data_IF_025689923072
#
_entry.id   IF_025689923072
#
_cell.length_a   1.000
_cell.length_b   1.000
_cell.length_c   1.000
_cell.angle_alpha   90.00
_cell.angle_beta   90.00
_cell.angle_gamma   90.00
#
_symmetry.space_group_name_H-M   'P 1'
#
loop_
_entity.id
_entity.type
_entity.pdbx_description
1 polymer ?
#
# COMPACT_ATOMS: atom_id res chain seq x y z
N UNK A 1 2.63 9.43 -37.49
CA UNK A 1 1.24 10.50 -37.63
C UNK A 1 0.10 9.85 -38.53
N UNK A 2 -1.07 10.11 -37.77
CA UNK A 2 -2.55 9.87 -38.38
C UNK A 2 -2.43 10.80 -39.77
N UNK A 3 -3.35 10.34 -41.15
CA UNK A 3 -3.39 10.94 -41.97
C UNK A 3 -4.63 11.88 -41.62
N UNK A 4 -5.53 11.60 -40.67
CA UNK A 4 -6.98 12.37 -40.08
C UNK A 4 -7.03 13.20 -39.45
N UNK A 5 -6.05 12.74 -38.14
CA UNK A 5 -5.80 13.52 -37.12
C UNK A 5 -4.62 13.71 -36.51
N UNK A 6 -4.75 15.42 -35.50
CA UNK A 6 -3.54 15.74 -35.19
C UNK A 6 -3.57 15.13 -33.59
N UNK A 7 -2.50 14.74 -33.28
CA UNK A 7 -2.34 14.30 -31.35
C UNK A 7 -1.41 14.97 -30.88
N UNK A 8 -1.95 15.41 -29.77
CA UNK A 8 -0.93 16.28 -28.71
C UNK A 8 -0.96 15.38 -27.79
N UNK A 9 -0.23 15.47 -26.71
CA UNK A 9 -0.17 15.21 -25.40
C UNK A 9 0.90 16.29 -24.67
N UNK A 10 -0.12 16.84 -24.04
CA UNK A 10 0.76 17.99 -23.00
C UNK A 10 0.91 17.51 -21.42
N UNK A 11 1.46 18.04 -20.55
CA UNK A 11 1.17 18.40 -19.53
C UNK A 11 1.11 19.73 -18.86
N UNK A 12 0.43 20.15 -17.88
CA UNK A 12 -0.33 20.72 -16.96
C UNK A 12 0.77 21.09 -16.00
N UNK A 13 1.75 20.10 -15.87
CA UNK A 13 2.64 20.48 -14.51
C UNK A 13 3.11 21.27 -13.67
N UNK A 14 3.55 22.24 -14.57
CA UNK A 14 4.08 23.69 -14.77
C UNK A 14 2.99 24.31 -14.08
N UNK A 15 1.90 24.28 -14.46
CA UNK A 15 0.63 25.20 -13.94
C UNK A 15 0.02 25.21 -12.79
N UNK A 16 0.84 24.00 -11.68
CA UNK A 16 0.92 23.64 -10.40
C UNK A 16 0.26 24.59 -9.45
N UNK A 17 1.60 25.60 -9.16
CA UNK A 17 1.48 27.10 -8.53
C UNK A 17 0.94 28.06 -8.76
N UNK A 18 0.37 27.99 -10.46
CA UNK A 18 -0.17 29.18 -10.90
C UNK A 18 -1.64 29.72 -10.10
N UNK A 19 -1.77 30.86 -9.84
CA UNK A 19 -2.93 31.35 -9.18
C UNK A 19 -3.92 32.61 -10.58
N UNK A 20 -3.14 32.86 -11.59
CA UNK A 20 -3.93 33.70 -12.56
C UNK A 20 -4.09 32.74 -13.56
N UNK A 21 -5.61 32.84 -14.26
CA UNK A 21 -6.25 32.27 -15.59
C UNK A 21 -5.26 32.44 -16.76
N UNK A 22 -4.77 33.76 -17.04
CA UNK A 22 -3.97 33.94 -17.89
C UNK A 22 -2.35 33.06 -17.72
N UNK A 23 -1.92 33.06 -16.59
CA UNK A 23 -0.69 31.89 -16.71
C UNK A 23 -0.69 30.56 -16.87
N UNK A 24 -2.20 30.34 -16.45
CA UNK A 24 -2.58 29.20 -16.43
C UNK A 24 -2.85 28.85 -18.46
N UNK A 25 -3.51 29.92 -19.16
CA UNK A 25 -3.91 29.99 -20.30
C UNK A 25 -2.49 29.54 -20.75
N UNK A 26 -1.65 30.97 -20.71
CA UNK A 26 -0.40 30.92 -21.53
C UNK A 26 0.43 29.71 -21.33
N UNK A 27 0.26 28.52 -20.14
CA UNK A 27 1.09 27.64 -20.14
C UNK A 27 0.27 26.53 -20.93
N UNK A 28 -0.78 26.38 -21.08
CA UNK A 28 -1.25 25.20 -22.23
C UNK A 28 -1.61 25.68 -23.55
N UNK A 29 -1.30 27.00 -23.97
CA UNK A 29 -1.07 27.72 -25.01
C UNK A 29 0.39 27.35 -25.71
N UNK A 30 1.72 27.69 -24.75
CA UNK A 30 2.88 27.05 -25.35
C UNK A 30 3.12 25.85 -25.10
N UNK A 31 2.20 24.81 -24.36
CA UNK A 31 2.55 23.50 -24.24
C UNK A 31 1.96 22.79 -25.88
N UNK A 32 0.64 23.66 -26.24
CA UNK A 32 0.38 23.24 -27.13
C UNK A 32 1.01 23.33 -29.05
N UNK A 33 1.79 24.61 -28.48
CA UNK A 33 2.10 25.21 -29.79
C UNK A 33 3.64 24.36 -29.47
N UNK A 34 4.42 24.06 -28.72
CA UNK A 34 5.77 22.84 -28.74
C UNK A 34 5.34 21.71 -29.63
N UNK A 35 4.27 21.17 -28.85
CA UNK A 35 3.87 19.37 -29.22
C UNK A 35 3.48 19.62 -30.65
N UNK A 36 2.12 20.73 -31.10
CA UNK A 36 2.12 20.53 -32.66
C UNK A 36 2.69 21.47 -33.62
N UNK A 37 3.55 21.92 -32.95
CA UNK A 37 4.91 22.54 -34.19
C UNK A 37 4.07 23.86 -34.89
N UNK A 38 3.27 24.43 -34.32
CA UNK A 38 1.83 25.55 -34.32
C UNK A 38 1.98 26.88 -33.43
N UNK A 39 2.01 27.88 -34.18
CA UNK A 39 2.06 29.33 -33.30
C UNK A 39 0.44 29.18 -32.60
N UNK A 40 0.37 29.41 -31.93
CA UNK A 40 -0.80 29.04 -30.89
C UNK A 40 -0.89 30.70 -30.40
N UNK A 41 -1.87 31.31 -30.05
CA UNK A 41 -1.88 33.15 -29.51
C UNK A 41 -1.87 32.76 -28.52
N UNK A 42 -1.23 34.06 -27.66
CA UNK A 42 -1.53 33.90 -26.31
C UNK A 42 -3.18 34.16 -25.71
N UNK A 43 -3.94 33.39 -24.92
CA UNK A 43 -4.70 33.95 -24.49
C UNK A 43 -4.89 34.48 -23.49
N UNK A 44 -5.26 35.70 -23.56
CA UNK A 44 -5.33 36.22 -22.49
C UNK A 44 -6.97 36.60 -21.56
N UNK A 45 -8.24 36.25 -21.96
CA UNK A 45 -9.35 35.97 -21.27
C UNK A 45 -9.64 34.63 -21.58
N UNK A 46 -10.25 34.05 -20.50
CA UNK A 46 -10.92 32.72 -20.37
C UNK A 46 -11.96 32.33 -21.18
N UNK A 47 -12.73 33.25 -22.18
CA UNK A 47 -14.05 33.50 -22.74
C UNK A 47 -13.18 33.08 -23.81
N UNK A 48 -12.04 33.19 -24.95
CA UNK A 48 -11.39 33.05 -26.02
C UNK A 48 -10.75 31.41 -25.59
N UNK A 49 -10.42 30.81 -25.07
CA UNK A 49 -9.90 29.57 -24.95
C UNK A 49 -10.63 29.12 -26.30
N UNK A 50 -11.63 29.09 -26.37
CA UNK A 50 -12.18 27.65 -27.38
C UNK A 50 -11.78 28.06 -28.77
N UNK A 51 -11.40 29.33 -29.04
CA UNK A 51 -11.03 29.72 -29.98
C UNK A 51 -9.72 29.04 -30.69
N UNK A 52 -8.81 28.64 -29.70
CA UNK A 52 -7.41 27.42 -29.91
C UNK A 52 -7.89 26.13 -30.72
N UNK A 53 -9.52 25.98 -30.28
CA UNK A 53 -9.67 24.69 -30.79
C UNK A 53 -10.56 24.63 -32.49
N UNK A 54 -10.78 25.98 -33.18
CA UNK A 54 -11.23 26.29 -34.25
C UNK A 54 -10.41 25.97 -35.65
N UNK A 55 -10.95 26.12 -36.68
CA UNK A 55 -10.23 25.94 -38.11
C UNK A 55 -9.21 27.25 -37.99
N UNK A 56 -9.44 28.28 -37.46
CA UNK A 56 -8.45 29.43 -37.30
C UNK A 56 -6.88 29.11 -36.89
N UNK A 57 -6.89 28.08 -36.02
CA UNK A 57 -5.42 27.61 -36.07
C UNK A 57 -5.12 25.97 -36.02
N UNK A 58 -6.36 25.54 -36.51
CA UNK A 58 -6.39 24.27 -36.55
C UNK A 58 -6.72 23.46 -37.74
N UNK A 59 -6.09 22.98 -38.59
CA UNK A 59 -6.02 22.79 -39.49
C UNK A 59 -6.62 20.89 -40.04
N UNK A 60 -6.87 20.26 -38.65
CA UNK A 60 -7.31 18.83 -38.85
C UNK A 60 -7.95 18.87 -37.81
N UNK A 61 -8.60 17.72 -37.46
CA UNK A 61 -9.43 17.23 -36.20
C UNK A 61 -8.20 16.98 -34.80
N UNK A 62 -8.37 17.44 -33.82
CA UNK A 62 -7.36 17.31 -32.70
C UNK A 62 -7.65 16.13 -31.74
N UNK A 63 -6.99 14.96 -31.28
CA UNK A 63 -7.12 14.36 -29.96
C UNK A 63 -5.77 14.84 -28.84
N UNK A 64 -6.31 15.61 -28.27
CA UNK A 64 -5.61 16.06 -27.34
C UNK A 64 -5.77 15.05 -25.35
N UNK A 65 -4.47 14.92 -25.02
CA UNK A 65 -4.40 13.98 -23.92
C UNK A 65 -3.40 15.52 -23.09
N UNK A 66 -4.27 15.79 -22.04
CA UNK A 66 -3.64 16.57 -20.71
C UNK A 66 -3.09 15.35 -19.56
N UNK A 67 -1.63 15.61 -19.43
CA UNK A 67 -1.33 15.00 -18.61
C UNK A 67 -0.80 16.07 -17.00
N UNK A 68 -1.23 15.45 -15.74
CA UNK A 68 -1.70 16.43 -14.77
C UNK A 68 -2.07 16.96 -14.76
N UNK A 69 -3.49 16.97 -15.26
CA UNK A 69 -4.71 17.43 -15.13
C UNK A 69 -5.26 18.31 -13.57
N UNK A 70 -4.91 17.34 -12.73
CA UNK A 70 -4.77 17.45 -11.30
C UNK A 70 -4.40 18.42 -10.35
N UNK A 71 -3.16 18.47 -11.21
CA UNK A 71 -2.09 19.49 -10.80
C UNK A 71 -2.61 20.82 -10.24
N UNK A 72 -3.24 21.30 -11.23
CA UNK A 72 -3.68 22.86 -11.54
C UNK A 72 -4.91 23.46 -10.53
N UNK A 73 -5.40 24.64 -9.93
CA UNK A 73 -6.13 24.59 -8.97
C UNK A 73 -7.56 24.32 -9.46
N UNK A 74 -8.17 23.82 -8.57
CA UNK A 74 -9.52 23.28 -8.93
C UNK A 74 -10.76 23.91 -9.74
N UNK A 75 -10.28 25.47 -9.13
CA UNK A 75 -10.89 26.52 -9.87
C UNK A 75 -10.91 26.69 -11.27
N UNK A 76 -9.38 26.28 -11.78
CA UNK A 76 -8.92 26.08 -13.46
C UNK A 76 -9.93 25.30 -14.09
N UNK A 77 -9.82 23.57 -13.09
CA UNK A 77 -10.27 22.33 -13.50
C UNK A 77 -11.49 22.80 -13.78
N UNK A 78 -12.49 23.48 -12.80
CA UNK A 78 -14.15 23.71 -13.38
C UNK A 78 -14.11 25.00 -14.42
N UNK A 79 -13.21 25.35 -14.60
CA UNK A 79 -13.27 26.13 -15.73
C UNK A 79 -13.12 25.82 -17.32
N UNK A 80 -12.11 24.94 -16.98
CA UNK A 80 -11.55 24.30 -18.29
C UNK A 80 -12.47 23.16 -18.39
N UNK A 81 -13.26 22.34 -17.72
CA UNK A 81 -14.22 21.55 -17.48
C UNK A 81 -15.35 22.20 -18.57
N UNK A 82 -15.89 23.25 -17.38
CA UNK A 82 -16.78 23.93 -18.63
C UNK A 82 -17.02 24.46 -19.94
N UNK A 83 -15.61 24.90 -20.72
CA UNK A 83 -14.94 24.93 -21.48
C UNK A 83 -15.33 23.77 -22.41
N UNK A 84 -14.99 22.69 -22.15
CA UNK A 84 -14.36 21.28 -23.09
C UNK A 84 -16.09 21.07 -23.00
N UNK A 85 -17.06 20.77 -22.26
CA UNK A 85 -18.45 20.53 -22.04
C UNK A 85 -18.71 21.25 -22.98
N UNK A 86 -18.92 22.54 -23.57
CA UNK A 86 -19.24 23.55 -24.69
C UNK A 86 -18.91 23.17 -25.45
N UNK A 87 -17.64 22.65 -25.75
CA UNK A 87 -16.62 22.37 -27.29
C UNK A 87 -17.63 21.29 -27.56
N UNK A 88 -17.77 20.00 -26.39
CA UNK A 88 -18.55 19.21 -26.76
C UNK A 88 -19.85 18.95 -27.19
N UNK A 89 -20.42 19.95 -26.87
CA UNK A 89 -22.03 19.89 -26.76
C UNK A 89 -22.05 20.17 -28.23
N UNK A 90 -21.73 21.48 -28.66
CA UNK A 90 -21.41 22.00 -30.27
C UNK A 90 -21.41 21.11 -30.82
N UNK A 91 -20.24 20.19 -30.82
CA UNK A 91 -19.60 19.02 -31.89
C UNK A 91 -20.33 18.05 -32.19
N UNK A 92 -21.70 17.88 -30.91
CA UNK A 92 -22.48 16.76 -30.81
C UNK A 92 -23.67 17.23 -31.52
N UNK A 93 -24.40 19.00 -31.29
CA UNK A 93 -25.35 19.31 -32.34
C UNK A 93 -25.27 19.39 -34.03
N UNK A 94 -23.66 19.47 -34.02
CA UNK A 94 -23.08 19.40 -35.86
C UNK A 94 -23.46 17.97 -35.93
N UNK A 95 -24.06 17.19 -35.56
CA UNK A 95 -23.96 15.60 -35.89
C UNK A 95 -23.81 15.09 -37.70
N UNK A 96 -24.78 16.03 -38.52
CA UNK A 96 -24.75 16.02 -39.88
C UNK A 96 -22.78 16.52 -40.69
N UNK A 97 -22.05 17.22 -39.35
CA UNK A 97 -21.23 17.46 -40.40
C UNK A 97 -20.06 16.23 -39.82
N UNK A 98 -19.03 15.85 -40.80
CA UNK A 98 -17.65 15.54 -40.88
C UNK A 98 -17.06 16.12 -39.91
N UNK A 99 -16.11 15.54 -38.99
CA UNK A 99 -15.40 15.55 -37.87
C UNK A 99 -14.42 17.00 -38.22
N UNK A 100 -13.95 17.11 -39.29
CA UNK A 100 -13.19 18.43 -40.38
C UNK A 100 -14.06 19.49 -40.11
N UNK A 101 -15.08 19.08 -40.74
CA UNK A 101 -16.11 20.15 -41.00
C UNK A 101 -16.57 21.19 -39.62
N UNK A 102 -16.53 20.42 -38.51
CA UNK A 102 -17.15 21.20 -37.36
C UNK A 102 -16.66 22.30 -36.65
N UNK A 103 -17.52 23.32 -36.20
CA UNK A 103 -17.34 24.16 -35.50
C UNK A 103 -16.19 24.27 -34.95
N UNK A 104 -15.81 23.45 -33.64
CA UNK A 104 -14.56 23.14 -32.94
C UNK A 104 -14.04 22.28 -33.90
N UNK A 105 -12.29 21.64 -33.64
CA UNK A 105 -12.03 20.40 -34.66
C UNK A 105 -11.47 19.83 -33.19
N UNK A 106 -11.32 19.95 -32.02
CA UNK A 106 -11.26 19.08 -30.59
C UNK A 106 -12.20 18.16 -30.68
N UNK A 107 -11.82 16.73 -31.49
CA UNK A 107 -12.18 15.67 -31.95
C UNK A 107 -12.31 14.63 -30.58
N UNK A 108 -11.18 14.64 -29.68
CA UNK A 108 -11.05 13.72 -28.29
C UNK A 108 -10.58 14.18 -27.14
N UNK A 109 -10.04 13.88 -26.15
CA UNK A 109 -9.97 14.79 -25.00
C UNK A 109 -9.46 13.63 -23.86
N UNK A 110 -8.33 13.33 -23.38
CA UNK A 110 -8.61 12.99 -22.65
C UNK A 110 -7.16 13.47 -21.27
N UNK A 111 -8.45 13.61 -20.09
CA UNK A 111 -7.59 14.19 -19.40
C UNK A 111 -6.98 13.22 -17.85
N UNK A 112 -5.90 13.44 -18.00
CA UNK A 112 -4.87 12.40 -17.15
C UNK A 112 -4.92 12.85 -15.46
N UNK A 113 -5.17 12.43 -14.56
CA UNK A 113 -4.69 12.99 -13.23
C UNK A 113 -4.94 11.94 -12.16
N UNK A 114 -4.35 11.80 -10.96
CA UNK A 114 -4.02 10.87 -10.10
C UNK A 114 -5.33 11.03 -8.93
N UNK A 115 -6.20 11.77 -8.56
CA UNK A 115 -7.65 12.13 -8.74
C UNK A 115 -8.21 12.01 -9.74
N UNK A 116 -9.78 10.91 -9.78
CA UNK A 116 -10.84 11.37 -10.51
C UNK A 116 -11.22 12.57 -10.16
N UNK A 117 -11.04 13.20 -11.41
CA UNK A 117 -11.42 14.92 -11.36
C UNK A 117 -13.02 14.85 -11.42
N UNK A 118 -13.58 13.68 -10.97
CA UNK A 118 -14.90 13.16 -10.33
C UNK A 118 -15.20 13.78 -9.16
N UNK A 119 -14.02 14.15 -7.89
CA UNK A 119 -14.25 14.74 -6.81
C UNK A 119 -14.65 16.45 -6.78
N UNK A 120 -14.37 17.03 -7.91
CA UNK A 120 -14.72 18.60 -7.59
C UNK A 120 -15.98 18.59 -7.97
N UNK A 121 -16.44 19.37 -6.38
CA UNK A 121 -18.14 19.58 -6.23
C UNK A 121 -18.63 20.58 -6.49
N UNK A 122 -19.08 20.75 -7.85
CA UNK A 122 -20.08 21.79 -8.43
C UNK A 122 -21.22 22.04 -7.49
N UNK A 123 -21.38 23.08 -7.05
CA UNK A 123 -22.53 23.85 -5.68
C UNK A 123 -23.49 23.56 -7.09
N UNK A 124 -23.25 23.69 -8.83
CA UNK A 124 -24.39 23.94 -9.63
C UNK A 124 -24.52 22.91 -10.44
N UNK A 125 -24.26 21.77 -9.82
CA UNK A 125 -23.65 20.30 -10.99
C UNK A 125 -22.58 19.93 -11.74
N UNK A 126 -22.43 19.10 -11.53
CA UNK A 126 -21.02 18.35 -12.45
C UNK A 126 -20.91 18.52 -13.97
N UNK A 127 -20.19 19.22 -14.42
CA UNK A 127 -19.67 19.87 -16.04
C UNK A 127 -19.41 18.37 -16.08
N UNK A 128 -18.89 17.60 -16.15
CA UNK A 128 -18.60 16.31 -16.29
C UNK A 128 -19.45 15.25 -16.57
N UNK A 129 -20.47 15.15 -16.15
CA UNK A 129 -22.03 14.32 -16.81
C UNK A 129 -22.35 13.89 -18.23
N UNK A 130 -21.48 14.32 -18.95
CA UNK A 130 -21.14 14.04 -20.62
C UNK A 130 -19.55 13.02 -20.63
N UNK A 131 -19.16 12.87 -19.40
CA UNK A 131 -17.11 11.93 -19.65
C UNK A 131 -17.48 10.56 -19.46
N UNK A 132 -17.06 9.24 -19.85
CA UNK A 132 -16.37 8.30 -19.27
C UNK A 132 -14.80 8.26 -18.39
N UNK A 133 -15.19 7.90 -17.44
CA UNK A 133 -13.81 7.73 -16.70
C UNK A 133 -13.91 6.30 -17.02
N UNK A 134 -12.24 6.39 -17.14
CA UNK A 134 -11.93 4.96 -17.65
C UNK A 134 -10.59 4.58 -16.27
N UNK A 135 -10.98 3.92 -15.14
CA UNK A 135 -9.51 3.51 -14.02
C UNK A 135 -8.83 2.72 -15.14
N UNK A 136 -7.42 2.91 -14.84
CA UNK A 136 -6.30 2.23 -15.05
C UNK A 136 -5.94 1.35 -14.03
N UNK A 137 -5.92 0.09 -14.22
CA UNK A 137 -5.65 -0.47 -12.97
C UNK A 137 -4.36 -0.91 -12.66
N UNK A 138 -3.71 -1.84 -11.79
CA UNK A 138 -2.71 -2.26 -11.51
C UNK A 138 -2.24 -3.06 -12.50
N UNK A 139 -1.24 -3.61 -12.81
CA UNK A 139 -0.44 -4.85 -13.93
C UNK A 139 -1.14 -5.80 -13.11
N UNK A 140 -1.67 -6.62 -13.83
CA UNK A 140 -2.13 -8.21 -13.49
C UNK A 140 -0.51 -9.38 -13.75
N UNK A 141 -0.29 -10.55 -13.29
CA UNK A 141 0.29 -11.23 -12.81
C UNK A 141 0.70 -11.97 -14.47
N UNK A 142 -0.08 -11.79 -15.45
CA UNK A 142 0.15 -12.42 -16.43
C UNK A 142 1.09 -10.68 -17.03
N UNK A 143 0.48 -9.43 -17.09
CA UNK A 143 1.86 -8.34 -17.67
C UNK A 143 3.19 -8.70 -16.60
N UNK A 144 2.92 -8.95 -15.21
CA UNK A 144 4.17 -8.86 -14.79
C UNK A 144 4.80 -9.81 -15.23
N UNK A 145 4.10 -11.06 -15.51
CA UNK A 145 5.56 -12.34 -16.14
C UNK A 145 5.92 -11.96 -17.38
N UNK A 146 4.99 -11.34 -18.67
CA UNK A 146 5.43 -10.94 -20.01
C UNK A 146 6.22 -10.11 -19.77
N UNK A 147 6.64 -8.63 -18.54
CA UNK A 147 7.84 -8.12 -18.50
C UNK A 147 8.85 -8.24 -17.98
N UNK A 148 8.93 -9.79 -17.32
CA UNK A 148 10.46 -10.75 -17.16
C UNK A 148 10.83 -11.65 -18.12
N UNK A 149 9.34 -11.84 -18.98
CA UNK A 149 9.84 -12.88 -20.48
C UNK A 149 10.55 -11.53 -21.64
N UNK A 150 10.55 -10.29 -22.05
CA UNK A 150 10.82 -10.11 -22.51
C UNK A 150 12.52 -9.45 -21.72
N UNK A 151 12.58 -9.29 -20.60
CA UNK A 151 14.28 -8.95 -19.96
C UNK A 151 14.80 -10.40 -20.74
N UNK A 152 14.06 -11.57 -19.84
CA UNK A 152 15.03 -12.90 -20.21
C UNK A 152 15.25 -12.91 -21.97
N UNK A 153 14.14 -12.58 -22.65
CA UNK A 153 14.65 -13.03 -24.46
C UNK A 153 15.83 -11.87 -24.71
N UNK A 154 16.05 -10.37 -24.56
CA UNK A 154 17.00 -9.41 -24.42
C UNK A 154 18.13 -9.59 -23.92
N UNK A 155 18.41 -9.85 -22.09
CA UNK A 155 19.35 -10.03 -21.35
C UNK A 155 19.57 -11.57 -21.53
N UNK A 156 19.32 -12.39 -21.85
CA UNK A 156 20.12 -13.62 -21.83
C UNK A 156 19.69 -14.52 -20.26
N UNK A 157 19.71 -13.93 -19.16
CA UNK A 157 19.50 -14.17 -17.95
C UNK A 157 18.49 -14.52 -17.68
N UNK A 158 18.06 -15.67 -16.80
CA UNK A 158 16.77 -16.41 -16.49
C UNK A 158 16.55 -16.14 -15.20
N UNK A 159 15.29 -15.63 -15.14
CA UNK A 159 14.58 -15.75 -13.63
C UNK A 159 13.37 -16.66 -13.36
N UNK A 160 13.69 -17.31 -12.07
CA UNK A 160 12.75 -18.17 -11.78
C UNK A 160 11.48 -17.91 -11.60
N UNK A 161 10.23 -18.72 -11.65
CA UNK A 161 8.79 -18.75 -11.75
C UNK A 161 8.30 -17.94 -10.45
N UNK A 162 8.85 -18.57 -9.56
CA UNK A 162 8.63 -18.23 -7.79
C UNK A 162 8.98 -16.91 -7.76
N UNK A 163 10.47 -16.43 -8.06
CA UNK A 163 10.77 -14.91 -7.97
C UNK A 163 9.43 -14.13 -8.23
N UNK A 164 9.01 -14.25 -9.89
CA UNK A 164 8.14 -13.66 -10.49
C UNK A 164 6.87 -13.57 -9.43
N UNK A 165 6.22 -14.48 -8.80
CA UNK A 165 5.01 -14.84 -8.15
C UNK A 165 5.47 -13.75 -6.95
N UNK A 166 6.27 -13.92 -6.44
CA UNK A 166 6.65 -13.81 -4.93
C UNK A 166 6.39 -12.04 -4.98
N UNK A 167 7.30 -11.23 -6.55
CA UNK A 167 7.18 -9.78 -6.51
C UNK A 167 5.94 -9.92 -6.63
N UNK A 168 4.73 -10.62 -7.51
CA UNK A 168 3.78 -9.90 -7.76
C UNK A 168 2.69 -10.08 -6.03
N UNK A 169 3.43 -11.37 -5.55
CA UNK A 169 2.19 -11.12 -4.25
C UNK A 169 2.59 -10.05 -3.34
N UNK A 170 3.73 -9.32 -3.71
CA UNK A 170 4.12 -8.81 -2.43
C UNK A 170 3.86 -7.11 -2.81
N UNK A 171 3.69 -7.29 -4.39
CA UNK A 171 3.67 -5.62 -4.84
C UNK A 171 2.26 -5.10 -5.19
N UNK A 172 1.54 -6.03 -5.93
CA UNK A 172 0.43 -6.34 -6.15
C UNK A 172 0.33 -5.55 -7.33
N UNK A 173 1.14 -5.68 -8.25
CA UNK A 173 1.39 -5.01 -9.78
C UNK A 173 0.86 -4.12 -9.95
N UNK A 174 1.68 -3.04 -8.41
CA UNK A 174 1.68 -1.77 -8.69
C UNK A 174 3.14 -1.26 -9.67
N UNK A 175 2.80 -0.52 -10.82
CA UNK A 175 3.61 -0.05 -11.52
C UNK A 175 4.85 0.37 -11.04
N UNK A 176 4.95 1.22 -10.38
CA UNK A 176 6.12 2.01 -9.53
C UNK A 176 7.10 1.22 -8.68
N UNK A 177 6.56 -0.09 -7.86
CA UNK A 177 7.23 -0.72 -7.38
C UNK A 177 7.30 -2.28 -7.52
N UNK A 178 6.64 -2.38 -8.36
CA UNK A 178 6.91 -3.40 -9.10
C UNK A 178 8.26 -3.58 -10.44
N UNK A 179 8.40 -2.03 -11.17
CA UNK A 179 9.29 -1.64 -11.63
C UNK A 179 10.43 -1.38 -10.94
N UNK A 180 10.88 -0.69 -9.86
CA UNK A 180 11.48 -0.25 -9.25
C UNK A 180 12.15 -1.54 -8.24
N UNK A 181 11.12 -2.65 -8.02
CA UNK A 181 11.66 -3.99 -7.26
C UNK A 181 12.58 -5.09 -8.32
N UNK A 182 11.89 -4.97 -9.72
CA UNK A 182 13.05 -5.46 -11.14
C UNK A 182 13.79 -4.67 -11.25
N UNK A 183 13.92 -3.67 -11.12
CA UNK A 183 15.49 -2.98 -11.16
C UNK A 183 16.79 -3.49 -10.18
N UNK A 184 15.89 -3.56 -9.13
CA UNK A 184 17.17 -4.09 -7.69
C UNK A 184 17.09 -5.40 -8.42
N UNK A 185 16.34 -6.37 -8.87
CA UNK A 185 16.83 -7.67 -9.05
C UNK A 185 17.70 -8.13 -10.57
N UNK A 186 17.32 -7.15 -11.36
CA UNK A 186 17.89 -7.27 -12.79
C UNK A 186 19.51 -6.32 -12.88
N UNK A 187 19.45 -5.21 -12.19
CA UNK A 187 20.64 -4.06 -12.29
C UNK A 187 21.18 -4.52 -11.06
N UNK A 188 20.82 -4.55 -9.99
CA UNK A 188 21.26 -4.65 -8.38
C UNK A 188 21.48 -3.12 -8.16
N UNK A 189 22.19 -3.15 -6.85
CA UNK A 189 22.75 -1.80 -5.93
C UNK A 189 23.94 -1.86 -5.53
N UNK A 190 24.26 -1.21 -4.70
CA UNK A 190 25.87 -1.04 -3.63
C UNK A 190 26.19 -2.09 -3.18
N UNK A 191 25.06 -2.85 -2.26
CA UNK A 191 25.70 -3.80 -1.40
C UNK A 191 25.51 -5.08 -2.43
N UNK A 192 25.07 -5.09 -3.70
CA UNK A 192 24.75 -6.45 -4.24
C UNK A 192 24.21 -6.32 -5.94
N UNK A 193 25.55 -6.89 -6.16
CA UNK A 193 26.01 -7.18 -7.66
C UNK A 193 25.36 -8.28 -8.64
N UNK A 194 24.87 -8.21 -9.46
CA UNK A 194 23.58 -8.73 -9.91
C UNK A 194 24.77 -9.59 -11.21
N UNK A 195 25.08 -11.35 -10.75
CA UNK A 195 26.15 -11.85 -11.56
C UNK A 195 24.82 -12.54 -13.15
N UNK A 196 24.85 -12.10 -13.90
CA UNK A 196 24.34 -11.88 -15.30
C UNK A 196 24.18 -13.16 -15.79
N UNK A 197 25.57 -14.33 -15.52
CA UNK A 197 25.68 -15.50 -15.93
C UNK A 197 25.08 -16.58 -15.03
N UNK A 198 24.59 -16.01 -13.87
CA UNK A 198 23.33 -16.97 -13.13
C UNK A 198 21.99 -16.85 -12.83
N UNK A 199 21.22 -17.73 -12.77
CA UNK A 199 19.80 -17.29 -12.75
C UNK A 199 19.55 -16.17 -11.81
N UNK A 200 18.03 -15.26 -12.03
CA UNK A 200 17.78 -14.50 -10.92
C UNK A 200 16.47 -15.73 -9.89
N UNK A 201 17.30 -15.78 -8.53
CA UNK A 201 16.85 -17.05 -7.80
C UNK A 201 16.42 -16.78 -6.47
N UNK A 202 15.93 -17.39 -5.09
CA UNK A 202 15.28 -17.00 -4.11
C UNK A 202 16.15 -16.21 -3.35
N UNK A 203 17.23 -16.55 -3.51
CA UNK A 203 18.39 -15.80 -2.78
C UNK A 203 18.54 -14.66 -3.21
N UNK A 204 18.30 -14.28 -4.79
CA UNK A 204 18.73 -12.93 -4.96
C UNK A 204 17.43 -11.87 -4.77
N UNK A 205 16.35 -12.83 -4.17
CA UNK A 205 14.61 -11.97 -4.16
C UNK A 205 15.23 -11.62 -2.24
N UNK A 206 15.44 -12.60 -1.73
CA UNK A 206 15.63 -12.09 -0.21
C UNK A 206 16.78 -10.89 0.15
N UNK A 207 17.85 -11.20 -1.26
CA UNK A 207 18.82 -10.00 -0.78
C UNK A 207 17.97 -8.45 -1.38
N UNK A 208 17.39 -8.49 -2.36
CA UNK A 208 17.00 -7.11 -2.92
C UNK A 208 15.79 -7.39 -1.95
N UNK A 209 14.80 -7.99 -1.50
CA UNK A 209 14.05 -7.80 -0.70
C UNK A 209 13.94 -7.07 0.77
N UNK A 210 15.45 -7.19 1.73
CA UNK A 210 15.74 -7.04 2.73
C UNK A 210 16.44 -5.49 2.39
N UNK A 211 16.87 -5.29 1.44
CA UNK A 211 17.66 -3.75 1.11
C UNK A 211 16.28 -2.72 0.82
N UNK A 212 15.30 -3.46 0.09
CA UNK A 212 14.06 -2.48 -0.02
C UNK A 212 13.15 -2.17 1.05
N UNK A 213 13.41 -3.17 1.38
CA UNK A 213 12.38 -3.13 3.24
C UNK A 213 12.98 -2.27 4.22
N UNK A 214 14.77 -2.13 4.23
CA UNK A 214 15.61 -1.58 5.13
C UNK A 214 16.45 -0.57 4.89
N UNK A 215 17.25 -0.42 3.85
CA UNK A 215 18.28 0.19 3.18
C UNK A 215 17.97 1.32 2.21
N UNK A 216 17.06 1.03 1.02
CA UNK A 216 17.00 1.49 0.26
C UNK A 216 16.07 2.85 0.02
N UNK A 217 16.20 3.57 -0.75
CA UNK A 217 15.02 4.86 -0.40
C UNK A 217 14.27 5.04 -1.57
N UNK A 218 12.96 4.61 -1.65
CA UNK A 218 12.01 4.75 -2.05
C UNK A 218 10.88 6.03 -2.52
N UNK A 219 10.54 6.80 -3.45
CA UNK A 219 10.37 8.32 -3.23
C UNK A 219 8.28 8.00 -2.89
N UNK A 220 8.16 6.48 -4.26
CA UNK A 220 6.67 6.36 -3.32
C UNK A 220 6.01 6.10 -1.69
N UNK A 221 6.62 4.68 -1.54
CA UNK A 221 7.11 4.92 -0.22
C UNK A 221 7.13 5.32 0.91
N UNK A 222 8.39 6.38 0.75
CA UNK A 222 8.24 7.97 1.80
C UNK A 222 7.20 8.71 1.07
N UNK A 223 6.31 8.94 0.52
CA UNK A 223 5.01 9.66 0.19
C UNK A 223 3.92 9.20 0.41
N UNK A 224 3.99 7.89 0.60
CA UNK A 224 3.14 6.55 1.31
C UNK A 224 3.00 7.08 3.06
N UNK A 225 4.00 6.91 3.77
CA UNK A 225 4.40 6.74 4.85
C UNK A 225 4.23 8.34 5.47
N UNK A 226 4.55 9.27 4.61
CA UNK A 226 4.26 10.84 4.90
C UNK A 226 2.78 11.08 5.01
N UNK A 227 1.86 10.69 4.44
CA UNK A 227 0.51 11.07 4.08
C UNK A 227 0.06 10.01 5.27
N UNK A 228 0.32 8.86 5.68
CA UNK A 228 -0.29 7.70 6.44
C UNK A 228 -0.12 8.44 7.84
N UNK A 229 1.30 9.00 8.40
CA UNK A 229 1.63 9.53 9.53
C UNK A 229 1.02 10.57 9.93
N UNK A 230 0.06 11.36 9.08
CA UNK A 230 -0.24 12.63 9.68
C UNK A 230 -1.83 12.34 9.95
N UNK A 231 -2.35 12.96 11.16
CA UNK A 231 -3.71 12.91 11.85
C UNK A 231 -4.60 13.86 10.69
N UNK A 232 -5.63 12.88 10.54
CA UNK A 232 -6.85 12.21 11.11
C UNK A 232 -6.64 10.70 10.66
N UNK A 233 -5.56 10.74 9.57
CA UNK A 233 -5.50 9.43 9.23
C UNK A 233 -4.67 8.26 9.43
N UNK A 234 -3.13 8.85 10.38
CA UNK A 234 -3.08 7.98 11.09
C UNK A 234 -3.64 6.90 12.09
N UNK A 235 -5.15 7.42 12.75
CA UNK A 235 -6.08 7.02 13.52
C UNK A 235 -6.05 5.55 12.81
N UNK A 236 -6.84 5.76 11.17
CA UNK A 236 -7.49 4.78 10.20
C UNK A 236 -6.53 4.22 10.01
N UNK A 237 -5.27 4.08 9.86
CA UNK A 237 -4.26 2.97 9.54
C UNK A 237 -3.72 2.48 10.74
N UNK A 238 -3.96 2.87 11.84
CA UNK A 238 -4.13 1.76 13.27
C UNK A 238 -5.01 0.82 13.50
N UNK A 239 -5.82 1.70 13.15
CA UNK A 239 -7.41 0.98 13.01
C UNK A 239 -7.06 -0.65 12.30
N UNK A 240 -6.54 -0.16 11.08
CA UNK A 240 -6.46 -1.12 10.08
C UNK A 240 -5.51 -2.62 10.33
N UNK A 241 -4.63 -2.28 11.47
CA UNK A 241 -3.67 -3.28 11.93
C UNK A 241 -4.65 -4.38 13.19
N UNK A 242 -5.61 -3.90 13.27
CA UNK A 242 -6.58 -4.86 14.00
C UNK A 242 -6.96 -6.36 13.45
N UNK A 243 -6.89 -7.04 14.66
CA UNK A 243 -6.73 -8.84 13.71
C UNK A 243 -8.38 -9.51 13.15
N UNK A 244 -9.15 -8.82 13.43
CA UNK A 244 -10.68 -9.15 13.64
C UNK A 244 -11.98 -8.63 13.16
N UNK A 245 -11.66 -7.75 12.33
CA UNK A 245 -12.83 -7.02 11.90
C UNK A 245 -12.54 -6.17 10.72
N UNK A 246 -12.92 -6.62 9.97
CA UNK A 246 -12.67 -5.91 8.17
C UNK A 246 -13.63 -4.47 8.28
N UNK A 247 -12.94 -3.41 7.99
CA UNK A 247 -13.53 -2.43 7.43
C UNK A 247 -13.93 -2.27 6.45
N UNK A 248 -15.45 -1.50 6.61
CA UNK A 248 -16.44 -1.61 5.44
C UNK A 248 -15.22 -0.13 4.77
N UNK A 249 -15.23 -0.68 3.06
CA UNK A 249 -14.64 0.86 2.37
C UNK A 249 -16.54 1.62 1.92
N UNK A 250 -16.10 3.08 2.28
CA UNK A 250 -17.29 3.67 1.39
C UNK A 250 -16.36 5.01 1.35
N UNK A 251 -16.95 5.39 -0.38
CA UNK A 251 -16.08 6.21 -0.89
C UNK A 251 -16.31 7.50 -0.59
N UNK A 252 -17.37 7.75 -0.09
CA UNK A 252 -17.89 9.07 0.71
C UNK A 252 -17.30 9.50 2.15
N UNK A 253 -16.58 8.32 2.85
CA UNK A 253 -15.45 8.69 4.12
C UNK A 253 -14.35 9.21 3.41
N UNK A 254 -14.11 10.62 4.05
CA UNK A 254 -12.56 11.38 3.53
C UNK A 254 -11.74 10.72 4.08
N UNK A 255 -11.61 10.09 4.92
CA UNK A 255 -9.96 9.31 5.44
C UNK A 255 -9.71 8.14 4.45
N UNK A 256 -10.90 7.18 4.23
CA UNK A 256 -10.50 6.27 3.49
C UNK A 256 -10.38 7.08 1.99
N UNK A 257 -10.90 7.55 1.75
CA UNK A 257 -10.82 8.34 0.29
C UNK A 257 -9.60 8.56 0.03
N UNK A 258 -9.02 9.54 1.00
CA UNK A 258 -7.62 10.01 1.17
C UNK A 258 -6.75 8.74 1.15
N UNK A 259 -6.56 8.14 1.79
CA UNK A 259 -5.87 7.14 2.02
C UNK A 259 -5.95 6.29 0.78
N UNK A 260 -6.71 5.64 0.50
CA UNK A 260 -7.05 5.00 -1.16
C UNK A 260 -6.49 5.69 -2.08
N UNK A 261 -6.79 7.01 -2.51
CA UNK A 261 -5.98 7.95 -3.53
C UNK A 261 -4.48 7.71 -3.53
N UNK A 262 -3.90 7.66 -1.83
CA UNK A 262 -2.65 7.91 -1.92
C UNK A 262 -1.90 6.78 -2.08
N UNK A 263 -2.56 5.66 -2.17
CA UNK A 263 -2.01 4.43 -2.04
C UNK A 263 -1.83 3.66 -1.32
N UNK A 264 -2.19 4.03 -0.11
CA UNK A 264 -2.14 3.45 1.16
C UNK A 264 -3.01 2.04 1.59
N UNK A 265 -4.18 2.40 1.03
CA UNK A 265 -5.30 1.14 0.71
C UNK A 265 -5.79 0.84 0.08
N UNK A 266 -6.58 0.08 -0.26
CA UNK A 266 -7.10 -0.72 -2.04
C UNK A 266 -8.14 -1.47 -1.17
N UNK A 267 -9.19 -1.79 -2.21
CA UNK A 267 -10.74 -2.41 -2.04
C UNK A 267 -10.70 -3.74 -2.32
N UNK A 268 -11.03 -4.71 -0.98
CA UNK A 268 -10.85 -6.23 -1.32
C UNK A 268 -12.39 -6.30 -1.24
N UNK A 269 -12.96 -7.18 -2.77
CA UNK A 269 -14.18 -7.34 -2.75
C UNK A 269 -14.26 -8.85 -2.13
N UNK A 270 -15.36 -9.05 -0.85
CA UNK A 270 -15.80 -10.13 0.25
C UNK A 270 -17.13 -10.83 -0.50
N UNK A 271 -17.77 -11.81 -1.03
CA UNK A 271 -18.75 -12.46 -1.14
C UNK A 271 -19.66 -11.00 -2.62
N UNK A 272 -20.43 -11.77 -2.52
CA UNK A 272 -21.36 -10.88 -3.84
C UNK A 272 -21.45 -9.25 -3.56
N UNK A 273 -21.15 -9.10 -1.71
CA UNK A 273 -22.04 -7.49 -1.60
C UNK A 273 -21.20 -6.72 -0.83
N UNK A 274 -19.67 -7.36 -0.34
CA UNK A 274 -19.06 -6.86 0.63
C UNK A 274 -18.00 -5.83 -0.15
N UNK A 275 -17.94 -4.69 0.54
CA UNK A 275 -16.38 -4.05 0.09
C UNK A 275 -15.61 -3.37 1.48
N UNK A 276 -14.62 -3.73 1.53
CA UNK A 276 -13.64 -4.13 2.40
C UNK A 276 -12.30 -3.18 2.64
N UNK A 277 -11.61 -2.63 3.74
CA UNK A 277 -10.51 -1.94 3.53
C UNK A 277 -9.67 -3.04 3.33
N UNK A 278 -8.11 -3.39 2.59
CA UNK A 278 -7.03 -3.66 2.70
C UNK A 278 -5.83 -2.73 2.65
N UNK A 279 -4.73 -3.14 3.21
CA UNK A 279 -3.78 -2.17 2.39
C UNK A 279 -3.10 -2.26 0.82
N UNK A 280 -2.77 -1.38 0.38
CA UNK A 280 -2.46 -1.80 -0.98
C UNK A 280 -1.80 -2.79 -1.40
N UNK A 281 -0.68 -2.91 -1.04
CA UNK A 281 0.15 -4.60 -0.77
C UNK A 281 0.15 -4.96 0.53
N UNK A 282 1.22 -5.77 0.69
CA UNK A 282 1.77 -6.59 1.46
C UNK A 282 3.00 -5.94 1.70
N UNK A 283 3.65 -5.33 0.85
CA UNK A 283 4.99 -4.58 0.84
C UNK A 283 4.92 -2.92 1.64
N UNK A 284 3.48 -2.22 1.20
CA UNK A 284 3.11 -1.58 1.75
C UNK A 284 2.71 -1.16 3.25
N UNK A 285 2.20 -2.48 3.61
CA UNK A 285 1.48 -3.10 4.86
C UNK A 285 2.95 -3.00 5.61
N UNK A 286 3.80 -3.46 5.59
CA UNK A 286 5.52 -4.08 5.75
C UNK A 286 6.14 -2.58 6.02
N UNK A 287 5.97 -1.87 5.18
CA UNK A 287 6.69 -0.75 5.18
C UNK A 287 6.11 0.00 6.18
N UNK A 288 4.62 0.18 6.16
CA UNK A 288 4.26 0.98 7.39
C UNK A 288 4.36 0.28 8.86
N UNK A 289 4.04 -0.93 9.10
CA UNK A 289 3.97 -1.35 10.03
C UNK A 289 5.50 -1.15 11.00
N UNK A 290 6.54 -0.93 9.77
CA UNK A 290 7.78 -0.72 10.82
C UNK A 290 8.14 0.18 10.63
N UNK A 291 7.64 1.17 10.16
CA UNK A 291 7.62 2.60 10.51
C UNK A 291 6.87 3.18 11.97
N UNK A 292 5.75 2.63 11.96
CA UNK A 292 4.61 2.98 13.32
C UNK A 292 5.54 1.94 14.39
N UNK A 293 6.26 0.75 14.72
CA UNK A 293 7.17 0.46 15.34
C UNK A 293 7.98 0.94 15.81
N UNK A 294 9.23 1.41 14.86
CA UNK A 294 9.66 2.01 15.14
C UNK A 294 10.01 3.74 15.82
N UNK A 295 8.70 4.50 15.25
CA UNK A 295 7.93 5.82 15.58
C UNK A 295 7.64 5.66 17.19
N UNK A 296 6.92 4.45 17.55
CA UNK A 296 6.45 4.13 19.20
C UNK A 296 7.60 3.75 20.05
N UNK A 297 8.26 2.54 18.92
CA UNK A 297 9.21 2.14 20.38
C UNK A 297 10.74 1.85 19.70
N UNK A 298 11.26 3.23 19.50
CA UNK A 298 12.32 3.68 19.10
C UNK A 298 13.36 3.21 20.39
N UNK A 299 13.12 3.07 21.75
CA UNK A 299 14.05 2.45 22.48
C UNK A 299 12.85 1.47 23.93
N UNK A 300 13.51 0.58 23.62
CA UNK A 300 13.03 -0.61 24.35
C UNK A 300 13.62 -0.67 26.30
N UNK A 301 14.55 -0.09 26.47
CA UNK A 301 15.41 -0.25 27.54
C UNK A 301 15.86 -1.70 27.29
N UNK A 302 16.36 -2.15 28.42
CA UNK A 302 17.20 -3.20 28.84
C UNK A 302 15.90 -4.12 28.83
N UNK A 303 16.26 -5.36 27.32
CA UNK A 303 15.67 -6.59 27.30
C UNK A 303 15.94 -7.88 28.12
N UNK A 304 17.47 -7.68 28.77
CA UNK A 304 17.28 -8.58 29.32
C UNK A 304 18.64 -8.59 30.31
N UNK A 305 18.37 -9.03 31.67
CA UNK A 305 19.76 -8.10 32.66
C UNK A 305 20.91 -8.50 32.96
N UNK A 306 21.58 -7.96 33.30
CA UNK A 306 23.09 -8.72 33.00
C UNK A 306 23.17 -9.78 34.14
N UNK A 307 24.42 -10.85 33.60
CA UNK A 307 24.27 -12.23 33.93
C UNK A 307 22.83 -12.60 34.10
N UNK A 308 22.01 -12.44 33.75
CA UNK A 308 20.88 -13.26 33.56
C UNK A 308 20.61 -14.94 32.46
N UNK A 309 21.15 -16.08 32.98
CA UNK A 309 20.47 -17.19 31.97
C UNK A 309 19.86 -17.15 31.32
N UNK A 310 19.83 -17.20 29.75
CA UNK A 310 18.60 -17.97 28.79
C UNK A 310 18.69 -18.91 28.30
N UNK A 311 19.27 -20.16 28.95
CA UNK A 311 19.16 -21.24 28.28
C UNK A 311 17.46 -22.05 28.64
N UNK A 312 17.00 -21.43 29.37
CA UNK A 312 15.18 -21.51 29.83
C UNK A 312 14.52 -20.96 27.97
N UNK A 313 15.04 -19.95 27.35
CA UNK A 313 14.61 -19.71 26.24
C UNK A 313 15.38 -20.13 24.90
N UNK A 314 16.91 -20.44 24.94
CA UNK A 314 17.42 -20.65 24.23
C UNK A 314 18.28 -22.07 24.37
N UNK A 315 17.64 -22.72 24.04
CA UNK A 315 17.77 -24.25 24.04
C UNK A 315 18.92 -24.72 22.80
N UNK A 316 19.40 -25.69 23.03
CA UNK A 316 20.54 -26.16 21.80
C UNK A 316 19.70 -26.77 20.99
N UNK A 317 18.35 -26.82 20.89
CA UNK A 317 17.27 -27.86 19.95
C UNK A 317 16.50 -26.56 19.43
N UNK A 318 16.79 -25.29 20.13
CA UNK A 318 16.30 -24.01 19.16
C UNK A 318 15.85 -23.08 20.49
N UNK A 319 14.27 -22.37 20.05
CA UNK A 319 13.36 -21.56 20.94
C UNK A 319 12.77 -21.88 21.91
N UNK A 320 12.19 -22.42 23.14
CA UNK A 320 11.35 -22.36 23.62
C UNK A 320 10.33 -21.10 23.51
N UNK A 321 9.71 -20.91 22.93
CA UNK A 321 8.53 -19.39 22.52
C UNK A 321 8.03 -19.57 23.85
N UNK A 322 7.14 -20.43 24.68
CA UNK A 322 6.41 -20.12 25.52
C UNK A 322 7.45 -19.37 26.60
N UNK A 323 8.24 -19.94 27.53
CA UNK A 323 9.25 -19.31 28.19
C UNK A 323 10.00 -17.71 27.14
N UNK A 324 10.01 -17.62 26.41
CA UNK A 324 10.19 -16.03 25.59
C UNK A 324 8.94 -15.53 25.97
N UNK A 325 7.67 -15.84 25.93
CA UNK A 325 6.42 -15.34 26.18
C UNK A 325 6.08 -14.45 27.53
N UNK A 326 6.66 -15.54 28.51
CA UNK A 326 6.73 -15.13 29.76
C UNK A 326 7.62 -14.54 30.07
N UNK A 327 9.18 -13.98 29.48
CA UNK A 327 9.55 -13.05 29.65
C UNK A 327 9.50 -11.81 29.01
N UNK A 328 8.48 -11.77 27.55
CA UNK A 328 7.63 -11.04 27.34
C UNK A 328 6.73 -10.02 27.98
N UNK A 329 5.99 -10.76 28.64
CA UNK A 329 5.29 -10.33 29.61
C UNK A 329 5.57 -9.97 30.67
N UNK A 330 6.59 -10.46 31.52
CA UNK A 330 7.31 -9.60 32.56
C UNK A 330 8.21 -8.16 32.46
N UNK A 331 8.66 -8.27 31.18
CA UNK A 331 9.19 -7.07 30.26
C UNK A 331 8.48 -6.02 30.71
N UNK A 332 7.05 -6.51 29.70
CA UNK A 332 5.73 -5.52 29.59
C UNK A 332 5.15 -5.03 30.65
N UNK A 333 5.12 -5.83 31.58
CA UNK A 333 4.56 -5.83 33.10
C UNK A 333 5.04 -4.33 34.12
N UNK A 334 6.62 -4.15 33.73
CA UNK A 334 7.41 -3.65 34.46
C UNK A 334 7.65 -2.39 33.72
N UNK A 335 7.33 -2.22 32.61
CA UNK A 335 7.79 -0.73 32.01
C UNK A 335 6.92 -0.13 31.37
N UNK A 336 5.06 -1.02 30.96
CA UNK A 336 4.40 -0.28 30.83
C UNK A 336 3.97 0.98 30.62
N UNK A 337 4.33 1.59 32.31
CA UNK A 337 4.33 2.96 32.03
C UNK A 337 4.54 4.17 31.62
N UNK A 338 6.14 3.39 31.06
CA UNK A 338 6.80 4.44 30.46
C UNK A 338 6.95 4.18 28.71
N UNK A 339 6.81 2.57 28.48
CA UNK A 339 6.33 2.10 26.87
C UNK A 339 5.26 2.83 26.41
N UNK A 340 3.72 2.97 27.72
CA UNK A 340 2.75 2.87 27.10
C UNK A 340 2.41 4.49 27.20
N UNK A 341 2.97 5.68 27.72
CA UNK A 341 2.71 7.06 27.94
C UNK A 341 2.52 7.65 27.18
N UNK A 342 3.23 7.74 25.60
CA UNK A 342 2.40 8.20 24.92
C UNK A 342 2.06 7.54 23.57
N UNK A 343 1.77 6.10 24.00
CA UNK A 343 1.09 5.03 22.91
C UNK A 343 -0.86 5.79 22.46
N UNK A 344 -0.68 5.87 20.91
CA UNK A 344 -1.74 6.86 20.37
C UNK A 344 -3.09 5.81 21.07
N UNK A 345 -4.35 6.67 21.18
CA UNK A 345 -5.74 6.20 21.97
C UNK A 345 -6.39 6.21 20.95
N UNK A 346 -7.77 5.06 20.86
CA UNK A 346 -9.44 5.20 20.20
C UNK A 346 -9.83 6.52 21.17
N UNK A 347 -11.14 6.91 20.74
CA UNK A 347 -12.05 7.44 20.55
C UNK A 347 -12.58 7.28 22.06
N UNK A 348 -12.29 5.88 22.78
CA UNK A 348 -12.77 5.60 24.01
C UNK A 348 -11.58 5.35 25.06
N UNK A 349 -10.48 6.13 24.35
CA UNK A 349 -9.65 6.55 25.47
C UNK A 349 -8.48 5.22 25.73
N UNK A 350 -8.94 3.76 25.07
CA UNK A 350 -7.91 2.95 25.21
C UNK A 350 -6.76 2.53 24.03
N UNK A 351 -5.79 2.15 24.30
CA UNK A 351 -4.46 1.83 23.29
C UNK A 351 -5.12 0.88 22.32
N UNK A 352 -4.22 1.27 20.89
CA UNK A 352 -5.36 0.90 19.94
C UNK A 352 -4.17 -0.84 19.73
N UNK A 353 -4.82 -1.66 19.83
CA UNK A 353 -4.11 -3.15 19.87
C UNK A 353 -2.97 -3.33 18.87
N UNK A 354 -3.01 -2.82 17.66
CA UNK A 354 -1.81 -2.45 16.92
C UNK A 354 -0.69 -1.75 17.57
N UNK A 355 -0.64 -1.09 18.97
CA UNK A 355 0.43 -0.74 19.96
C UNK A 355 1.23 -1.93 20.56
N UNK A 356 0.17 -3.26 20.56
CA UNK A 356 0.79 -4.20 21.25
C UNK A 356 1.51 -5.10 20.54
N UNK A 357 0.77 -4.92 19.69
CA UNK A 357 1.62 -6.08 18.44
C UNK A 357 3.03 -5.12 17.59
N UNK A 358 3.34 -3.93 17.98
CA UNK A 358 4.38 -3.44 17.47
C UNK A 358 5.22 -3.63 18.88
N UNK A 359 4.61 -3.49 20.17
CA UNK A 359 5.51 -3.72 20.98
C UNK A 359 6.36 -5.35 21.54
N UNK A 360 5.47 -6.00 20.65
CA UNK A 360 5.76 -7.91 20.80
C UNK A 360 7.03 -7.45 19.70
N UNK A 361 6.77 -6.88 18.50
CA UNK A 361 7.69 -7.37 17.42
C UNK A 361 8.82 -6.26 17.96
N UNK A 362 8.70 -5.71 17.95
CA UNK A 362 10.39 -4.94 18.69
C UNK A 362 10.82 -5.73 19.90
N UNK A 363 10.08 -6.12 20.64
CA UNK A 363 10.85 -6.79 21.62
C UNK A 363 11.32 -8.34 21.09
N UNK A 364 10.64 -8.62 20.52
CA UNK A 364 11.42 -10.03 19.41
C UNK A 364 12.48 -9.95 18.96
N UNK A 365 12.17 -8.76 17.79
CA UNK A 365 13.08 -8.05 16.91
C UNK A 365 14.30 -7.73 17.63
N UNK A 366 14.49 -7.05 19.02
CA UNK A 366 15.81 -6.77 19.24
C UNK A 366 16.12 -7.54 20.83
N UNK A 367 15.36 -8.48 20.93
CA UNK A 367 15.68 -9.79 21.88
C UNK A 367 16.67 -10.72 21.12
N UNK A 368 16.08 -11.25 19.71
CA UNK A 368 16.46 -12.27 18.87
C UNK A 368 17.91 -11.58 17.75
N UNK A 369 17.62 -10.45 17.86
CA UNK A 369 19.08 -10.30 16.38
C UNK A 369 20.31 -10.10 16.94
N UNK A 370 20.53 -9.66 18.33
CA UNK A 370 22.00 -10.00 18.58
C UNK A 370 22.61 -11.53 18.69
N UNK A 371 21.32 -12.49 18.93
CA UNK A 371 21.58 -13.68 19.46
C UNK A 371 21.71 -14.38 17.44
N UNK A 372 21.71 -13.47 16.38
CA UNK A 372 21.52 -14.34 15.19
C UNK A 372 19.92 -14.90 14.74
N UNK A 373 19.12 -14.50 15.65
CA UNK A 373 17.34 -14.93 15.33
C UNK A 373 17.35 -13.74 14.23
N UNK A 374 16.22 -14.33 13.30
CA UNK A 374 15.63 -13.12 12.20
C UNK A 374 14.01 -13.04 12.83
N UNK A 375 13.88 -11.98 12.58
CA UNK A 375 11.73 -11.94 13.21
C UNK A 375 11.24 -10.74 11.71
N UNK A 376 10.35 -11.40 11.61
CA UNK A 376 9.64 -10.70 10.51
C UNK A 376 7.87 -10.65 10.97
N UNK A 377 7.38 -9.59 10.42
CA UNK A 377 6.25 -9.68 10.47
C UNK A 377 5.51 -9.97 9.17
N UNK A 378 4.75 -11.04 8.89
CA UNK A 378 4.15 -11.45 7.84
C UNK A 378 2.47 -11.01 7.91
N UNK A 379 1.97 -10.84 6.57
CA UNK A 379 0.61 -10.27 6.36
C UNK A 379 0.11 -11.07 5.33
N UNK A 380 -1.07 -11.77 5.67
CA UNK A 380 -1.25 -13.03 4.89
C UNK A 380 -2.30 -12.65 3.67
N UNK A 381 -3.09 -11.79 4.12
CA UNK A 381 -4.68 -11.11 3.81
C UNK A 381 -4.58 -9.98 3.31
N UNK A 382 -3.49 -8.85 3.27
CA UNK A 382 -3.63 -7.46 3.12
C UNK A 382 -4.61 -7.34 4.42
N UNK A 383 -5.54 -7.75 5.09
CA UNK A 383 -6.20 -7.13 6.09
C UNK A 383 -6.16 -7.34 7.53
N UNK A 384 -4.80 -6.19 7.73
CA UNK A 384 -4.38 -6.13 9.20
C UNK A 384 -3.68 -7.12 9.73
N UNK A 385 -4.19 -7.81 9.56
CA UNK A 385 -3.92 -9.49 10.72
C UNK A 385 -2.09 -9.46 10.64
N UNK A 386 -1.58 -9.05 11.69
CA UNK A 386 -0.52 -9.45 12.41
C UNK A 386 0.09 -10.35 12.61
N UNK A 387 0.90 -11.54 12.06
CA UNK A 387 1.63 -12.94 11.82
C UNK A 387 2.93 -12.39 12.25
N UNK A 388 3.79 -12.88 13.12
CA UNK A 388 5.38 -13.00 13.18
C UNK A 388 6.00 -14.23 12.86
N UNK A 389 6.79 -14.21 12.26
CA UNK A 389 7.93 -15.44 12.14
C UNK A 389 9.45 -15.21 12.60
N UNK A 390 9.52 -16.21 13.18
CA UNK A 390 10.89 -16.02 14.13
C UNK A 390 11.66 -17.49 12.94
N UNK A 391 12.98 -17.28 11.98
CA UNK A 391 13.75 -17.94 12.05
C UNK A 391 14.91 -18.05 13.34
N UNK A 392 15.62 -19.26 13.78
CA UNK A 392 16.58 -18.93 14.13
C UNK A 392 17.64 -20.63 14.54
N UNK A 393 18.08 -21.38 14.43
CA UNK A 393 19.21 -22.51 14.42
C UNK A 393 18.53 -23.44 13.25
N UNK A 394 17.81 -22.21 12.25
CA UNK A 394 17.18 -22.94 10.82
C UNK A 394 15.63 -23.83 11.05
N UNK A 395 15.20 -23.65 12.46
CA UNK A 395 14.02 -23.63 12.69
C UNK A 395 12.99 -22.82 12.16
N UNK A 396 11.75 -22.56 12.19
CA UNK A 396 11.12 -21.60 11.74
C UNK A 396 9.97 -22.06 13.25
N UNK A 397 9.66 -20.53 13.61
CA UNK A 397 8.37 -20.73 14.60
C UNK A 397 7.08 -19.56 14.15
N UNK A 398 6.21 -19.84 14.12
CA UNK A 398 5.08 -18.84 13.24
C UNK A 398 4.11 -18.67 15.28
N UNK A 399 4.12 -17.11 14.67
CA UNK A 399 3.16 -16.69 15.75
C UNK A 399 2.20 -15.95 15.58
N UNK A 400 0.82 -16.12 15.62
CA UNK A 400 -0.24 -15.74 15.24
C UNK A 400 -0.77 -14.24 16.47
N UNK A 401 -1.30 -13.68 16.33
CA UNK A 401 -1.59 -12.68 17.10
C UNK A 401 -3.15 -12.16 17.43
N UNK A 402 -3.59 -12.08 18.05
CA UNK A 402 -5.07 -12.11 18.07
C UNK A 402 -5.67 -10.99 19.74
N UNK A 403 -6.21 -10.83 19.50
CA UNK A 403 -7.80 -9.95 19.98
C UNK A 403 -8.26 -11.18 21.15
N UNK A 404 -8.60 -11.19 22.48
CA UNK A 404 -9.43 -11.89 22.50
C UNK A 404 -11.04 -11.36 22.80
N UNK A 405 -11.51 -12.18 22.23
CA UNK A 405 -13.29 -11.64 22.49
C UNK A 405 -14.25 -12.65 23.40
N UNK A 406 -14.29 -13.62 22.64
CA UNK A 406 -15.17 -14.66 23.95
C UNK A 406 -14.90 -16.18 23.35
N UNK A 407 -15.60 -17.23 24.39
CA UNK A 407 -14.97 -18.48 24.35
C UNK A 407 -15.40 -19.04 22.81
N UNK A 408 -15.99 -18.60 21.81
CA UNK A 408 -16.31 -18.54 20.44
C UNK A 408 -15.53 -18.31 19.21
N UNK A 409 -14.93 -17.05 19.78
CA UNK A 409 -13.51 -16.70 19.05
C UNK A 409 -12.51 -17.26 19.44
N UNK A 410 -12.27 -17.55 20.54
CA UNK A 410 -11.31 -18.52 21.05
C UNK A 410 -11.09 -19.89 20.34
N UNK A 411 -12.08 -20.76 19.94
CA UNK A 411 -12.31 -21.58 19.30
C UNK A 411 -12.09 -21.49 17.59
N UNK A 412 -12.26 -20.31 17.24
CA UNK A 412 -12.35 -20.38 16.03
C UNK A 412 -10.91 -19.48 15.58
N UNK A 413 -9.90 -18.93 16.37
CA UNK A 413 -8.74 -18.69 16.36
C UNK A 413 -8.20 -20.27 16.41
N UNK A 414 -8.12 -20.86 16.96
CA UNK A 414 -7.77 -22.41 17.42
C UNK A 414 -7.70 -22.55 15.84
N UNK A 415 -8.72 -22.92 15.54
CA UNK A 415 -8.57 -23.02 13.76
C UNK A 415 -7.97 -22.74 12.73
N UNK A 416 -8.06 -21.48 13.17
CA UNK A 416 -7.39 -20.19 12.30
C UNK A 416 -5.83 -20.22 11.96
N UNK A 417 -5.54 -20.70 13.31
CA UNK A 417 -4.05 -20.92 13.60
C UNK A 417 -3.74 -22.03 13.35
N UNK A 418 -4.50 -23.26 13.32
CA UNK A 418 -3.95 -24.38 13.02
C UNK A 418 -3.56 -24.87 11.41
N UNK A 419 -4.88 -23.98 10.70
CA UNK A 419 -4.96 -23.68 8.86
C UNK A 419 -3.69 -23.13 8.48
N UNK A 420 -2.99 -21.89 9.22
CA UNK A 420 -2.18 -20.80 8.95
C UNK A 420 -0.50 -21.89 9.18
N UNK A 421 -0.72 -22.49 10.36
CA UNK A 421 0.60 -23.21 10.10
C UNK A 421 1.08 -24.15 9.38
N UNK A 422 -0.14 -24.92 8.78
CA UNK A 422 -0.55 -25.64 7.53
C UNK A 422 0.36 -25.13 6.35
N UNK A 423 -0.44 -24.17 6.13
CA UNK A 423 0.56 -23.24 5.06
C UNK A 423 1.30 -22.99 4.90
N UNK A 424 2.23 -22.66 6.52
CA UNK A 424 3.85 -22.44 6.15
C UNK A 424 4.39 -23.62 6.29
N UNK A 425 3.65 -24.89 6.22
CA UNK A 425 4.44 -26.24 6.33
C UNK A 425 5.01 -26.40 7.79
N UNK A 426 4.78 -26.31 8.72
CA UNK A 426 4.98 -26.12 10.81
C UNK A 426 4.10 -27.20 11.16
N UNK A 427 5.01 -27.87 12.13
CA UNK A 427 3.87 -28.93 12.55
C UNK A 427 3.06 -28.12 13.79
N UNK A 428 3.80 -26.98 14.66
CA UNK A 428 3.52 -26.83 15.71
C UNK A 428 3.26 -24.91 15.31
N UNK A 429 2.43 -24.00 15.63
CA UNK A 429 2.26 -23.16 15.36
C UNK A 429 1.65 -22.08 17.19
N UNK A 430 2.50 -20.96 17.34
CA UNK A 430 1.67 -20.06 18.82
C UNK A 430 1.03 -19.53 18.08
N UNK A 431 -0.22 -19.03 19.07
CA UNK A 431 -1.37 -18.14 19.14
C UNK A 431 -1.21 -17.50 20.14
N UNK A 432 -0.98 -16.21 20.10
CA UNK A 432 -1.21 -15.01 21.00
C UNK A 432 -2.03 -14.06 21.47
N UNK A 433 -2.95 -14.18 22.42
CA UNK A 433 -3.96 -13.37 22.78
C UNK A 433 -3.62 -12.25 23.73
N UNK A 434 -3.59 -11.14 23.06
CA UNK A 434 -3.73 -9.81 24.31
C UNK A 434 -5.04 -9.54 25.22
N UNK A 435 -4.92 -9.40 26.25
CA UNK A 435 -6.08 -9.61 27.21
C UNK A 435 -5.88 -8.02 28.36
N UNK A 436 -7.12 -7.49 28.78
CA UNK A 436 -6.68 -6.79 29.67
C UNK A 436 -6.06 -7.47 30.79
N UNK A 437 -7.01 -8.80 31.19
CA UNK A 437 -6.82 -9.58 32.32
C UNK A 437 -6.96 -11.04 32.39
N UNK A 438 -6.54 -11.44 32.91
CA UNK A 438 -6.71 -13.29 32.94
C UNK A 438 -6.10 -14.34 34.47
N UNK A 439 -7.08 -14.79 34.75
CA UNK A 439 -6.67 -15.72 36.05
C UNK A 439 -6.07 -16.88 36.09
N UNK A 440 -5.60 -17.09 36.81
CA UNK A 440 -4.86 -18.26 36.96
C UNK A 440 -5.91 -20.00 36.58
N UNK A 441 -7.14 -19.89 37.00
CA UNK A 441 -8.13 -21.01 36.45
C UNK A 441 -8.30 -21.01 34.83
N UNK A 442 -8.30 -19.78 34.51
CA UNK A 442 -8.86 -19.48 32.90
C UNK A 442 -6.88 -19.57 31.95
N UNK A 443 -6.36 -19.35 32.53
CA UNK A 443 -4.61 -19.77 31.83
C UNK A 443 -4.96 -21.50 32.19
N UNK A 444 -4.97 -21.92 33.21
CA UNK A 444 -4.96 -23.37 33.00
C UNK A 444 -5.81 -23.68 31.78
N UNK A 445 -6.85 -23.33 31.69
CA UNK A 445 -8.05 -24.15 30.74
C UNK A 445 -7.60 -23.70 29.32
N UNK A 446 -7.58 -22.34 28.97
CA UNK A 446 -7.14 -22.12 27.97
C UNK A 446 -5.84 -21.48 27.07
N UNK A 447 -4.50 -21.84 28.23
CA UNK A 447 -3.33 -22.30 27.65
C UNK A 447 -3.09 -23.30 26.92
N UNK A 448 -3.84 -24.40 27.08
CA UNK A 448 -3.65 -26.07 27.26
C UNK A 448 -3.40 -26.25 25.54
N UNK A 449 -2.56 -27.01 25.30
CA UNK A 449 -1.91 -26.90 23.69
C UNK A 449 -3.12 -28.09 23.31
N UNK A 450 -3.68 -27.66 22.00
CA UNK A 450 -4.40 -27.60 21.03
C UNK A 450 -4.26 -28.49 20.08
N UNK A 451 -4.49 -29.73 19.74
CA UNK A 451 -4.23 -30.64 18.90
C UNK A 451 -4.90 -30.34 17.42
N UNK A 452 -5.04 -29.67 16.50
CA UNK A 452 -6.09 -29.80 15.14
C UNK A 452 -6.37 -31.12 14.35
N UNK A 453 -7.44 -31.81 14.18
CA UNK A 453 -7.44 -33.26 13.81
C UNK A 453 -7.18 -33.25 12.58
N UNK A 454 -7.44 -31.97 11.71
CA UNK A 454 -7.51 -32.11 10.06
C UNK A 454 -6.62 -31.12 9.55
N UNK A 455 -5.55 -30.61 10.46
CA UNK A 455 -4.23 -29.89 9.52
C UNK A 455 -2.97 -31.08 10.51
N UNK A 456 -3.43 -31.37 11.94
CA UNK A 456 -2.61 -32.10 12.27
C UNK A 456 -1.51 -31.53 12.87
N UNK A 457 -1.51 -29.78 12.72
CA UNK A 457 -0.72 -29.01 13.67
C UNK A 457 -1.55 -28.93 14.84
N UNK A 458 -0.35 -28.65 15.75
CA UNK A 458 -0.34 -28.25 17.24
C UNK A 458 -0.96 -27.01 17.10
N UNK A 459 -1.79 -25.96 18.13
CA UNK A 459 -1.75 -25.23 18.20
C UNK A 459 -1.30 -24.55 19.87
N UNK A 460 -0.54 -23.49 20.27
CA UNK A 460 -0.02 -23.92 21.85
C UNK A 460 -0.31 -21.92 21.99
N UNK A 461 -1.76 -21.84 22.15
CA UNK A 461 -2.28 -20.70 23.17
C UNK A 461 -1.48 -20.07 24.28
N UNK A 462 -1.10 -18.70 23.91
CA UNK A 462 -0.31 -18.05 25.19
C UNK A 462 -1.17 -17.33 25.52
N UNK A 463 -1.42 -16.46 26.71
CA UNK A 463 -2.42 -15.11 27.03
C UNK A 463 -1.19 -13.88 27.44
N UNK A 464 -1.09 -13.20 27.03
CA UNK A 464 -0.17 -11.69 27.03
C UNK A 464 -1.45 -10.92 27.67
N UNK A 465 -1.27 -10.34 29.24
CA UNK A 465 -1.86 -9.60 29.90
C UNK A 465 -1.15 -8.04 29.62
N UNK A 466 -2.10 -6.96 29.23
CA UNK A 466 -1.62 -5.82 28.87
C UNK A 466 -1.42 -5.25 30.38
N UNK A 467 -2.99 -5.40 30.64
CA UNK A 467 -3.09 -4.87 32.43
C UNK A 467 -3.91 -3.30 31.91
N UNK A 468 -4.04 -2.79 31.37
CA UNK A 468 -5.16 -1.69 31.47
C UNK A 468 -6.63 -1.38 31.74
#
# INVERSE_FOLDING_TARGET
KSEDFDVAIISMESAKYEKSEQAVLEILSRELSQTLEKDFPAIDLWKNFPLLFTSKYLSKPLILIIDEFDAIGEEFINKFASEFRNIYLNRMNESDKKSSQKTYLLHGLALIGVRSVLGIENVTGSPFNVQRSLHIPNLSFDEVKGMFEWYQHDSGQMVESEVIQRLYDEMQGQPGLTCWFGELLTEGFDEYQVRKDSPIDADSFESAYAAALYALPNNNILNIISKAKKEPYKNAVLELFKTDEKIIFKYDDPDANYLYMNGVIDIEKYEKTGYYIKFSSPFVQKRLFNYFADELFRYMGRLVEPFESLGDVLTDDGLNIRNLMKRYQKYLKKNREWLLKDAPKRKDLRIYEAVFHFNLYMYLFQFLHPKKGKVYPEFPTGNGKIDIIIRYKEKVYGIELKTYTDESGYKDALIQAAGYGKQLGLSEIYLVFFVEYIDDENRLRYEADYQDKITGVKVMPIFAETGM
#
